data_IF_850259028666
#
_entry.id   IF_850259028666
#
_cell.length_a   1.000
_cell.length_b   1.000
_cell.length_c   1.000
_cell.angle_alpha   90.00
_cell.angle_beta   90.00
_cell.angle_gamma   90.00
#
_symmetry.space_group_name_H-M   'P 1'
#
loop_
_entity.id
_entity.type
_entity.pdbx_description
1 polymer ?
#
# COMPACT_ATOMS: atom_id res chain seq x y z
N UNK A 1 33.12 -22.95 14.74
CA UNK A 1 32.28 -21.84 15.33
C UNK A 1 32.60 -20.70 13.89
N UNK A 2 31.11 -20.76 13.63
CA UNK A 2 30.77 -19.29 13.03
C UNK A 2 29.68 -19.49 13.47
N UNK A 3 28.83 -18.57 14.34
CA UNK A 3 27.52 -17.59 14.48
C UNK A 3 27.22 -17.64 12.99
N UNK A 4 25.90 -17.85 12.73
CA UNK A 4 25.30 -17.20 11.83
C UNK A 4 24.62 -15.81 12.84
N UNK A 5 25.18 -14.77 12.62
CA UNK A 5 25.46 -13.22 12.97
C UNK A 5 23.68 -13.11 12.05
N UNK A 6 22.95 -12.71 12.94
CA UNK A 6 21.73 -12.23 12.42
C UNK A 6 22.22 -10.96 11.74
N UNK A 7 21.38 -10.41 10.63
CA UNK A 7 22.33 -8.92 9.56
C UNK A 7 21.97 -8.06 10.98
N UNK A 8 22.87 -7.30 10.85
CA UNK A 8 22.66 -5.83 11.67
C UNK A 8 21.77 -5.22 10.79
N UNK A 9 20.86 -4.65 10.92
CA UNK A 9 19.69 -3.95 10.28
C UNK A 9 18.82 -4.40 9.01
N UNK A 10 18.11 -4.47 9.28
CA UNK A 10 17.35 -5.22 8.12
C UNK A 10 16.95 -3.69 6.95
N UNK A 11 17.54 -2.90 6.58
CA UNK A 11 17.13 -2.19 5.51
C UNK A 11 18.84 -1.70 4.92
N UNK A 12 19.13 -2.47 3.48
CA UNK A 12 20.39 -1.84 2.47
C UNK A 12 20.03 -0.48 2.40
N UNK A 13 20.82 0.25 1.76
CA UNK A 13 20.38 1.42 1.54
C UNK A 13 19.91 1.71 0.12
N UNK A 14 20.16 0.17 -0.57
CA UNK A 14 18.65 0.22 -2.20
C UNK A 14 17.26 -0.06 -1.85
N UNK A 15 16.85 -0.55 -0.36
CA UNK A 15 15.58 -1.24 -0.40
C UNK A 15 14.55 -0.25 -0.87
N UNK A 16 13.63 -1.38 -1.84
CA UNK A 16 12.93 -0.55 -2.26
C UNK A 16 11.51 -0.25 -1.53
N UNK A 17 10.29 0.58 -2.31
CA UNK A 17 9.79 0.93 -1.68
C UNK A 17 8.43 -0.74 -0.95
N UNK A 18 8.52 -1.63 -1.81
CA UNK A 18 8.12 -3.12 -0.98
C UNK A 18 8.79 -3.62 0.26
N UNK A 19 10.10 -3.74 0.11
CA UNK A 19 10.83 -4.04 1.00
C UNK A 19 10.26 -2.91 2.71
N UNK A 20 10.27 -2.00 2.53
CA UNK A 20 9.67 -1.33 3.57
C UNK A 20 8.63 -1.58 4.34
N UNK A 21 7.12 -1.69 2.96
CA UNK A 21 5.99 -1.96 3.08
C UNK A 21 6.12 -3.58 3.90
N UNK A 22 6.98 -4.40 3.25
CA UNK A 22 6.90 -5.73 3.69
C UNK A 22 6.94 -6.11 5.21
N UNK A 23 8.22 -5.25 5.26
CA UNK A 23 8.65 -5.33 7.03
C UNK A 23 8.07 -4.28 7.73
N UNK A 24 7.07 -3.02 7.45
CA UNK A 24 6.46 -2.87 8.21
C UNK A 24 5.49 -3.45 8.22
N UNK A 25 4.40 -4.43 7.48
CA UNK A 25 3.69 -5.24 7.74
C UNK A 25 4.15 -6.28 8.39
N UNK A 26 5.10 -7.04 8.56
CA UNK A 26 5.45 -8.15 9.61
C UNK A 26 5.55 -7.40 10.96
N UNK A 27 6.31 -6.23 11.20
CA UNK A 27 6.22 -5.50 12.54
C UNK A 27 4.63 -4.89 12.55
N UNK A 28 3.69 -4.71 12.14
CA UNK A 28 2.36 -4.76 12.09
C UNK A 28 1.81 -5.40 12.43
N UNK A 29 1.62 -6.89 12.08
CA UNK A 29 0.95 -8.08 12.89
C UNK A 29 1.53 -8.62 14.23
N UNK A 30 3.01 -8.45 14.16
CA UNK A 30 3.32 -8.27 15.77
C UNK A 30 3.00 -7.23 16.98
N UNK A 31 2.14 -6.17 16.29
CA UNK A 31 1.48 -4.86 17.09
C UNK A 31 3.10 -4.01 17.41
N UNK A 32 4.13 -3.86 17.00
CA UNK A 32 5.22 -3.37 17.21
C UNK A 32 5.26 -2.04 16.45
N UNK A 33 3.93 -1.50 16.85
CA UNK A 33 3.40 -0.08 15.75
C UNK A 33 4.83 0.74 15.93
N UNK A 34 5.73 1.41 16.62
CA UNK A 34 6.42 2.59 16.65
C UNK A 34 7.30 1.97 15.28
N UNK A 35 7.81 0.86 15.07
CA UNK A 35 8.76 0.09 14.45
C UNK A 35 8.11 0.01 13.34
N UNK A 36 6.67 -0.17 12.84
CA UNK A 36 5.92 -0.38 11.63
C UNK A 36 5.93 0.91 10.75
N UNK A 37 5.50 2.03 12.11
CA UNK A 37 5.29 2.93 11.35
C UNK A 37 6.24 4.03 11.00
N UNK A 38 7.53 3.54 11.35
CA UNK A 38 9.20 4.21 10.92
C UNK A 38 9.28 3.70 9.58
N UNK A 39 8.84 1.91 9.49
CA UNK A 39 9.04 2.26 8.14
C UNK A 39 8.11 1.93 6.96
N UNK A 40 6.75 2.57 7.21
CA UNK A 40 5.74 3.38 6.43
C UNK A 40 6.31 4.75 6.16
N UNK A 41 6.49 5.45 7.15
CA UNK A 41 7.53 6.78 6.67
C UNK A 41 8.57 6.98 5.70
N UNK A 42 9.41 5.61 5.81
CA UNK A 42 10.42 5.81 5.04
C UNK A 42 9.33 5.21 3.65
N UNK A 43 9.10 4.82 3.47
CA UNK A 43 7.74 3.90 2.00
C UNK A 43 7.32 5.55 1.68
N UNK A 44 6.76 5.72 2.10
CA UNK A 44 6.05 7.09 1.70
C UNK A 44 7.08 8.81 1.48
N UNK A 45 8.24 7.96 1.26
CA UNK A 45 9.65 9.16 0.88
C UNK A 45 10.01 8.31 -0.07
N UNK A 46 9.30 7.26 -0.49
CA UNK A 46 10.55 6.73 -1.81
C UNK A 46 9.78 7.46 -3.45
N UNK A 47 8.37 6.67 -3.65
CA UNK A 47 7.43 6.79 -4.94
C UNK A 47 6.34 6.97 -4.06
N UNK A 48 6.03 8.53 -4.45
CA UNK A 48 4.84 8.90 -4.44
C UNK A 48 3.48 8.44 -4.91
N UNK A 49 3.65 7.86 -6.07
CA UNK A 49 2.38 6.73 -6.78
C UNK A 49 2.40 5.37 -6.05
N UNK A 50 3.70 5.04 -5.63
CA UNK A 50 2.89 3.82 -4.82
C UNK A 50 2.88 3.57 -3.51
N UNK A 51 3.01 5.06 -2.80
CA UNK A 51 2.90 4.87 -1.64
C UNK A 51 1.48 4.65 -0.92
N UNK A 52 0.43 4.08 -1.67
CA UNK A 52 -0.91 4.46 -0.92
C UNK A 52 -1.05 3.30 0.05
N UNK A 53 -0.16 2.10 0.08
CA UNK A 53 -0.50 1.35 1.19
C UNK A 53 0.23 1.40 2.30
N UNK A 54 1.69 2.15 2.02
CA UNK A 54 2.38 2.93 3.14
C UNK A 54 1.63 4.37 4.21
N UNK A 55 0.94 5.12 3.03
CA UNK A 55 0.22 6.19 4.01
C UNK A 55 -1.38 5.69 4.71
N UNK A 56 -1.83 4.32 4.36
CA UNK A 56 -2.82 4.02 4.75
C UNK A 56 -2.50 3.03 6.17
N UNK A 57 -1.57 2.30 5.81
CA UNK A 57 -0.59 1.42 7.17
C UNK A 57 -0.36 2.25 8.34
N UNK A 58 0.25 3.36 7.88
CA UNK A 58 0.61 4.15 8.56
C UNK A 58 -0.25 5.55 9.30
N UNK A 59 -1.24 5.88 8.81
CA UNK A 59 -2.56 6.41 10.01
C UNK A 59 -3.13 5.41 10.46
N UNK A 60 -2.83 4.02 10.35
CA UNK A 60 -3.30 3.08 11.24
C UNK A 60 -2.94 2.80 12.75
N UNK A 61 -0.77 2.76 12.30
CA UNK A 61 -0.17 2.99 12.93
C UNK A 61 -0.30 4.14 13.96
N UNK A 62 -0.31 5.28 13.88
CA UNK A 62 -0.57 6.61 14.14
C UNK A 62 -1.99 7.10 14.97
N UNK A 63 -3.26 6.93 14.64
CA UNK A 63 -4.17 5.92 15.50
C UNK A 63 -3.82 4.74 16.96
N UNK A 64 -3.21 3.64 16.36
CA UNK A 64 -3.13 2.67 17.45
C UNK A 64 -1.91 3.33 18.84
N UNK A 65 -0.61 4.38 18.30
CA UNK A 65 -0.11 5.15 18.89
C UNK A 65 -0.82 6.22 19.66
N UNK A 66 -1.55 6.92 19.67
CA UNK A 66 -2.51 7.76 20.09
C UNK A 66 -1.76 8.70 20.83
N UNK A 67 -0.38 9.11 19.94
CA UNK A 67 0.50 10.20 20.75
C UNK A 67 0.36 11.92 19.40
N UNK A 68 0.13 12.52 20.82
CA UNK A 68 0.17 14.20 19.86
C UNK A 68 -1.35 14.90 18.91
N UNK A 69 -1.17 14.78 18.06
CA UNK A 69 -2.24 15.57 17.35
C UNK A 69 -2.44 13.52 16.70
N UNK A 70 -2.63 12.94 17.07
CA UNK A 70 -2.65 11.81 16.09
C UNK A 70 -3.78 11.49 14.91
N UNK A 71 -4.86 12.33 15.75
CA UNK A 71 -5.82 12.30 14.77
C UNK A 71 -6.33 12.92 13.35
N UNK A 72 -5.37 14.25 13.05
CA UNK A 72 -5.02 15.33 11.96
C UNK A 72 -3.99 14.77 11.05
N UNK A 73 -2.98 13.75 11.99
CA UNK A 73 -1.93 12.94 10.97
C UNK A 73 -2.60 12.01 10.14
N UNK A 74 -3.54 11.16 11.17
CA UNK A 74 -4.07 9.67 10.55
C UNK A 74 -4.55 10.50 9.67
N UNK A 75 -5.85 11.64 9.53
CA UNK A 75 -6.19 12.17 8.91
C UNK A 75 -6.03 12.53 7.04
N UNK A 76 -4.78 13.03 7.66
CA UNK A 76 -3.44 13.57 6.16
C UNK A 76 -2.90 12.25 5.46
N UNK A 77 -2.64 11.18 6.32
CA UNK A 77 -1.98 10.04 6.01
C UNK A 77 -2.98 9.45 5.17
N UNK A 78 -4.73 9.27 5.34
CA UNK A 78 -5.55 8.67 4.58
C UNK A 78 -6.04 9.61 3.74
N UNK A 79 -5.63 10.98 3.61
CA UNK A 79 -6.31 11.57 2.32
C UNK A 79 -4.89 11.12 1.12
N UNK A 80 -4.12 11.44 1.87
CA UNK A 80 -2.57 11.16 0.48
C UNK A 80 -2.95 9.30 0.12
N UNK A 81 -3.34 8.57 0.61
CA UNK A 81 -3.27 7.82 0.89
C UNK A 81 -4.65 7.00 -0.32
N UNK A 82 -5.41 8.02 -0.50
CA UNK A 82 -6.79 7.90 -0.94
C UNK A 82 -6.10 8.50 -2.53
N UNK A 83 -5.92 9.63 -2.44
CA UNK A 83 -5.22 10.15 -3.89
C UNK A 83 -4.09 9.56 -4.56
N UNK A 84 -2.79 8.89 -3.57
CA UNK A 84 -1.79 7.80 -4.61
C UNK A 84 -2.41 6.31 -4.84
N UNK A 85 -3.91 6.02 -4.73
CA UNK A 85 -4.70 4.80 -4.88
C UNK A 85 -5.60 5.63 -6.40
N UNK A 86 -5.77 6.67 -6.12
CA UNK A 86 -6.83 6.86 -7.72
C UNK A 86 -5.85 6.83 -8.67
N UNK A 87 -4.61 7.34 -9.08
CA UNK A 87 -3.26 7.27 -9.89
C UNK A 87 -3.26 6.04 -10.10
N UNK A 88 -2.63 4.46 -9.00
CA UNK A 88 -2.55 3.08 -9.38
C UNK A 88 -4.29 2.77 -9.82
N UNK A 89 -4.99 3.11 -9.48
CA UNK A 89 -6.15 2.51 -10.23
C UNK A 89 -6.50 2.95 -11.73
N UNK A 90 -6.27 3.96 -12.22
CA UNK A 90 -6.10 4.63 -13.51
C UNK A 90 -5.49 3.94 -14.31
N UNK A 91 -4.01 4.16 -13.73
CA UNK A 91 -3.27 2.83 -14.13
C UNK A 91 -3.24 1.39 -14.18
N UNK A 92 -3.49 0.93 -13.52
CA UNK A 92 -4.46 -0.04 -13.56
C UNK A 92 -5.27 -0.88 -14.43
N UNK A 93 -6.58 0.21 -14.58
CA UNK A 93 -7.58 0.03 -15.75
C UNK A 93 -6.96 0.12 -17.31
N UNK A 94 -5.91 1.31 -17.40
CA UNK A 94 -5.50 1.36 -19.04
C UNK A 94 -4.82 0.11 -19.16
N UNK A 95 -4.06 -0.30 -18.52
CA UNK A 95 -3.34 -1.34 -18.45
C UNK A 95 -3.85 -2.68 -18.63
N UNK A 96 -5.17 -2.70 -18.33
CA UNK A 96 -5.96 -4.01 -18.08
C UNK A 96 -7.12 -3.79 -19.45
N UNK A 97 -7.06 -2.40 -19.94
CA UNK A 97 -7.67 -2.37 -21.31
C UNK A 97 -6.96 -3.13 -22.27
N UNK A 98 -5.49 -2.39 -22.26
CA UNK A 98 -4.35 -2.57 -23.34
C UNK A 98 -4.21 -4.27 -23.40
N UNK A 99 -4.49 -4.95 -22.29
CA UNK A 99 -4.37 -6.81 -22.28
C UNK A 99 -5.65 -7.44 -22.60
N UNK A 100 -7.13 -6.49 -22.51
CA UNK A 100 -8.07 -7.08 -23.10
C UNK A 100 -8.25 -6.95 -24.71
N UNK A 101 -7.97 -5.81 -25.18
CA UNK A 101 -7.64 -5.66 -26.75
C UNK A 101 -6.87 -6.46 -27.26
N UNK A 102 -5.75 -6.74 -26.46
CA UNK A 102 -4.23 -7.66 -27.66
C UNK A 102 -5.01 -9.39 -27.21
N UNK A 103 -5.67 -9.43 -26.08
CA UNK A 103 -6.38 -10.79 -25.96
C UNK A 103 -7.37 -11.21 -27.26
N UNK A 104 -8.34 -10.32 -27.66
CA UNK A 104 -9.20 -10.13 -28.25
C UNK A 104 -8.72 -10.52 -30.05
N UNK A 105 -7.73 -9.40 -30.03
CA UNK A 105 -6.74 -9.51 -31.36
C UNK A 105 -6.61 -11.53 -31.73
N UNK A 106 -5.96 -11.98 -30.48
CA UNK A 106 -5.84 -13.44 -30.24
C UNK A 106 -6.65 -14.30 -31.06
N UNK A 107 -7.59 -14.12 -30.93
CA UNK A 107 -9.07 -14.95 -30.79
C UNK A 107 -9.25 -16.10 -30.06
N UNK A 108 -8.52 -16.00 -28.75
CA UNK A 108 -8.49 -16.51 -27.54
C UNK A 108 -9.55 -16.12 -26.76
N UNK A 109 -10.99 -16.86 -26.77
CA UNK A 109 -12.13 -16.63 -25.76
C UNK A 109 -11.85 -16.90 -24.33
N UNK A 110 -10.79 -17.11 -24.22
CA UNK A 110 -10.97 -17.02 -22.53
C UNK A 110 -9.33 -16.21 -22.14
N UNK A 111 -9.82 -15.24 -20.96
CA UNK A 111 -9.32 -14.45 -20.11
C UNK A 111 -7.84 -15.25 -19.80
N UNK A 112 -6.81 -14.77 -20.28
CA UNK A 112 -5.18 -14.79 -19.80
C UNK A 112 -4.57 -14.54 -18.56
N UNK A 113 -3.86 -15.36 -18.26
CA UNK A 113 -3.27 -15.56 -16.87
C UNK A 113 -2.83 -13.82 -16.25
N UNK A 114 -2.48 -12.67 -17.12
CA UNK A 114 -1.98 -12.00 -16.95
C UNK A 114 -3.67 -10.91 -17.03
N UNK A 115 -4.73 -11.42 -17.97
CA UNK A 115 -5.63 -10.76 -17.94
C UNK A 115 -6.39 -10.74 -16.04
N UNK A 116 -6.27 -11.96 -15.68
CA UNK A 116 -6.80 -12.23 -14.50
C UNK A 116 -6.51 -11.54 -13.61
N UNK A 117 -4.89 -11.75 -13.79
CA UNK A 117 -3.91 -11.18 -12.52
C UNK A 117 -4.14 -9.16 -12.48
N UNK A 118 -4.48 -8.69 -13.49
CA UNK A 118 -4.68 -7.59 -13.60
C UNK A 118 -5.82 -7.12 -13.21
N UNK A 119 -7.10 -7.91 -13.23
CA UNK A 119 -8.18 -8.02 -12.54
C UNK A 119 -8.26 -8.24 -11.11
N UNK A 120 -7.90 -8.71 -10.77
CA UNK A 120 -7.85 -9.20 -9.33
C UNK A 120 -7.02 -7.84 -8.81
N UNK A 121 -6.13 -7.57 -8.80
CA UNK A 121 -5.12 -6.28 -8.83
C UNK A 121 -6.22 -5.01 -8.72
N UNK A 122 -6.72 -4.61 -10.04
CA UNK A 122 -8.15 -3.46 -10.14
C UNK A 122 -9.09 -3.61 -8.61
N UNK A 123 -9.80 -5.05 -8.89
CA UNK A 123 -10.77 -5.27 -7.70
C UNK A 123 -9.84 -5.00 -6.12
N UNK A 124 -8.92 -5.23 -6.05
CA UNK A 124 -8.33 -5.07 -4.74
C UNK A 124 -8.35 -3.03 -4.58
N UNK A 125 -7.34 -2.70 -5.40
CA UNK A 125 -7.42 -0.92 -5.42
C UNK A 125 -8.79 -0.96 -5.01
N UNK A 126 -9.85 -0.96 -5.79
CA UNK A 126 -11.28 -0.48 -5.45
C UNK A 126 -11.82 -1.05 -3.87
N UNK A 127 -11.34 -2.15 -3.47
CA UNK A 127 -11.73 -2.71 -1.78
C UNK A 127 -10.87 -1.70 -1.01
N UNK A 128 -9.59 -1.30 -1.44
CA UNK A 128 -9.00 -0.63 -0.58
C UNK A 128 -9.54 1.22 -0.28
N UNK A 129 -10.01 1.18 -1.50
CA UNK A 129 -10.43 2.84 -1.60
C UNK A 129 -11.93 2.89 -0.67
N UNK A 130 -12.29 1.92 -1.14
CA UNK A 130 -13.52 1.75 0.01
C UNK A 130 -13.38 1.92 1.45
N UNK A 131 -12.15 1.36 1.71
CA UNK A 131 -11.87 0.90 3.11
C UNK A 131 -11.14 2.40 3.69
N UNK A 132 -10.42 3.07 2.68
CA UNK A 132 -9.92 4.89 3.34
C UNK A 132 -11.19 5.18 3.89
N UNK A 133 -11.90 5.76 2.45
CA UNK A 133 -13.44 6.36 3.06
C UNK A 133 -14.33 6.13 3.45
N UNK A 134 -14.48 4.76 4.17
CA UNK A 134 -14.94 4.76 5.48
C UNK A 134 -14.24 5.06 6.63
N UNK A 135 -12.50 4.80 6.56
CA UNK A 135 -12.31 4.87 7.47
C UNK A 135 -12.20 6.45 7.95
N UNK A 136 -11.97 7.41 6.94
CA UNK A 136 -11.98 8.85 6.66
C UNK A 136 -13.62 9.36 7.88
N UNK A 137 -14.93 8.40 6.87
CA UNK A 137 -16.01 9.20 7.54
C UNK A 137 -16.29 8.66 8.57
N UNK A 138 -15.68 7.50 9.31
CA UNK A 138 -16.02 6.92 10.57
C UNK A 138 -14.98 7.70 12.11
N UNK A 139 -13.78 8.76 11.59
CA UNK A 139 -13.03 8.98 12.55
C UNK A 139 -13.37 10.70 12.00
N UNK A 140 -13.48 10.86 10.95
CA UNK A 140 -13.95 12.47 10.97
C UNK A 140 -15.41 12.67 10.18
N UNK A 141 -16.37 12.36 11.10
CA UNK A 141 -17.61 13.36 10.39
C UNK A 141 -17.62 14.03 10.43
N UNK A 142 -18.85 15.02 9.43
CA UNK A 142 -18.82 16.61 8.70
C UNK A 142 -19.94 16.80 10.34
#
# INVERSE_FOLDING_TARGET
SVARQEPPSQTSPCSSIYHYINFGNIFLDDKKWENSARLFDKAMKQDKSWAAIAFYSHAYCTIQLSKGDYLTQAKEDLQKAQESLKYLCEECLVCLQFIKMASVDSGKGEPSSLEKQMTSKCSMYRFFDKNITEAIHFFFPQ
#
